data_IF_576063851433
#
_entry.id   IF_576063851433
#
_cell.length_a   1.000
_cell.length_b   1.000
_cell.length_c   1.000
_cell.angle_alpha   90.00
_cell.angle_beta   90.00
_cell.angle_gamma   90.00
#
_symmetry.space_group_name_H-M   'P 1'
#
loop_
_entity.id
_entity.type
_entity.pdbx_description
1 polymer ?
#
# COMPACT_ATOMS: atom_id res chain seq x y z
N UNK A 1 -14.32 -7.78 -26.86
CA UNK A 1 -13.34 -7.04 -26.89
C UNK A 1 -12.04 -7.95 -26.54
N UNK A 2 -10.91 -7.73 -26.63
CA UNK A 2 -9.80 -8.70 -26.12
C UNK A 2 -9.45 -8.29 -24.61
N UNK A 3 -9.78 -9.58 -23.29
CA UNK A 3 -9.80 -9.02 -22.42
C UNK A 3 -8.07 -8.34 -21.68
N UNK A 4 -7.87 -8.14 -21.34
CA UNK A 4 -6.40 -7.03 -21.23
C UNK A 4 -6.43 -7.58 -19.49
N UNK A 5 -5.42 -8.60 -19.05
CA UNK A 5 -5.09 -8.42 -17.54
C UNK A 5 -4.40 -7.92 -17.38
N UNK A 6 -4.79 -6.79 -16.16
CA UNK A 6 -4.24 -5.77 -15.70
C UNK A 6 -3.41 -6.21 -14.00
N UNK A 7 -3.87 -7.21 -14.11
CA UNK A 7 -3.08 -8.18 -12.56
C UNK A 7 -1.74 -7.94 -11.98
N UNK A 8 -1.02 -7.90 -13.41
CA UNK A 8 0.39 -8.27 -13.12
C UNK A 8 1.01 -6.61 -12.84
N UNK A 9 0.46 -5.91 -13.86
CA UNK A 9 0.68 -4.43 -13.58
C UNK A 9 0.64 -4.01 -12.38
N UNK A 10 -0.99 -4.49 -11.88
CA UNK A 10 -1.26 -3.99 -10.49
C UNK A 10 -0.47 -4.02 -9.45
N UNK A 11 0.08 -5.94 -9.24
CA UNK A 11 0.99 -6.11 -8.69
C UNK A 11 1.97 -5.52 -8.84
N UNK A 12 2.55 -4.91 -9.39
CA UNK A 12 3.55 -3.70 -9.69
C UNK A 12 3.66 -2.80 -9.15
N UNK A 13 2.39 -1.80 -9.46
CA UNK A 13 2.25 -1.24 -8.51
C UNK A 13 1.42 -0.96 -6.95
N UNK A 14 1.51 -2.13 -6.54
CA UNK A 14 1.66 -2.29 -5.22
C UNK A 14 3.06 -2.47 -4.73
N UNK A 15 3.53 -3.30 -5.13
CA UNK A 15 4.89 -3.89 -4.88
C UNK A 15 5.91 -2.32 -4.64
N UNK A 16 5.63 -1.22 -5.82
CA UNK A 16 6.43 0.08 -5.76
C UNK A 16 5.90 0.67 -4.95
N UNK A 17 4.51 0.73 -4.86
CA UNK A 17 4.10 1.84 -3.46
C UNK A 17 4.55 1.21 -1.74
N UNK A 18 4.71 0.26 -1.59
CA UNK A 18 5.53 -0.53 -0.60
C UNK A 18 6.80 -0.11 -0.57
N UNK A 19 7.42 -0.29 -1.21
CA UNK A 19 8.98 0.09 -1.08
C UNK A 19 9.09 1.81 -0.80
N UNK A 20 8.41 2.43 -2.08
CA UNK A 20 8.67 4.24 -1.64
C UNK A 20 7.60 4.87 -0.51
N UNK A 21 6.67 3.92 0.04
CA UNK A 21 5.97 4.63 1.20
C UNK A 21 7.04 4.14 2.10
N UNK A 22 7.95 2.85 2.28
CA UNK A 22 8.81 2.55 2.96
C UNK A 22 9.88 3.85 3.37
N UNK A 23 10.59 3.92 1.83
CA UNK A 23 11.48 5.24 2.11
C UNK A 23 11.05 6.67 2.46
N UNK A 24 10.16 7.12 1.92
CA UNK A 24 9.01 8.25 2.38
C UNK A 24 9.01 8.44 3.62
N UNK A 25 8.62 7.35 4.31
CA UNK A 25 8.50 7.39 5.73
C UNK A 25 9.60 7.44 6.54
N UNK A 26 10.88 6.71 6.24
CA UNK A 26 12.41 6.65 6.63
C UNK A 26 12.72 7.89 6.47
N UNK A 27 12.81 8.38 5.44
CA UNK A 27 13.12 9.72 5.41
C UNK A 27 12.68 11.04 6.04
N UNK A 28 11.16 11.21 6.31
CA UNK A 28 10.60 11.68 6.80
C UNK A 28 10.76 11.65 8.66
N UNK A 29 11.00 10.63 9.03
CA UNK A 29 11.55 9.80 10.18
C UNK A 29 12.53 10.33 10.55
N UNK A 30 13.59 10.59 9.89
CA UNK A 30 15.07 10.53 10.16
C UNK A 30 15.25 12.21 10.05
N UNK A 31 14.56 12.80 9.21
CA UNK A 31 15.15 14.31 8.87
C UNK A 31 15.19 14.99 10.28
N UNK A 32 15.82 15.83 10.36
CA UNK A 32 17.15 16.64 11.35
C UNK A 32 16.24 17.51 11.89
N UNK A 33 15.15 18.73 11.20
CA UNK A 33 14.09 19.44 11.49
C UNK A 33 13.21 19.54 10.98
N UNK A 34 11.82 20.16 11.35
CA UNK A 34 10.19 20.29 10.22
C UNK A 34 11.03 20.69 8.79
N UNK A 35 11.31 21.31 8.67
CA UNK A 35 11.45 21.85 7.13
C UNK A 35 12.25 20.57 6.49
N UNK A 36 13.14 19.88 6.49
CA UNK A 36 13.76 18.69 6.07
C UNK A 36 12.34 17.54 5.91
N UNK A 37 11.17 17.73 7.44
CA UNK A 37 10.54 16.57 7.08
C UNK A 37 10.04 16.98 6.23
N UNK A 38 9.52 17.90 6.15
CA UNK A 38 8.47 18.66 4.79
C UNK A 38 8.99 18.66 3.61
N UNK A 39 10.31 18.93 3.22
CA UNK A 39 10.77 18.53 2.13
C UNK A 39 10.93 17.19 1.74
N UNK A 40 11.01 15.87 2.28
CA UNK A 40 11.14 14.78 2.40
C UNK A 40 9.72 14.36 2.34
N UNK A 41 8.52 14.78 2.70
CA UNK A 41 7.45 14.22 2.43
C UNK A 41 6.99 15.19 1.42
N UNK A 42 6.95 16.03 0.70
CA UNK A 42 6.94 17.03 -0.41
C UNK A 42 7.38 16.32 -1.97
N UNK A 43 8.86 15.67 -1.53
CA UNK A 43 9.24 15.45 -2.77
C UNK A 43 8.54 13.29 -2.78
N UNK A 44 8.15 13.21 -1.44
CA UNK A 44 7.48 11.67 -1.93
C UNK A 44 6.15 11.82 -2.61
N UNK A 45 5.73 13.00 -2.46
CA UNK A 45 4.17 13.56 -3.12
C UNK A 45 3.62 12.62 -4.68
N UNK A 46 4.70 13.46 -5.91
CA UNK A 46 4.20 12.92 -6.90
C UNK A 46 4.51 11.49 -7.02
N UNK A 47 5.41 10.98 -6.66
CA UNK A 47 5.25 9.27 -6.91
C UNK A 47 4.19 8.63 -6.04
N UNK A 48 3.82 8.84 -4.96
CA UNK A 48 2.40 8.48 -4.20
C UNK A 48 1.55 8.74 -4.97
N UNK A 49 1.12 10.26 -5.62
CA UNK A 49 -0.01 10.51 -6.26
C UNK A 49 0.11 9.36 -8.18
N UNK A 50 1.37 9.37 -8.27
CA UNK A 50 1.37 8.58 -9.74
C UNK A 50 0.58 7.60 -8.92
N UNK A 51 1.37 6.32 -8.39
CA UNK A 51 1.05 5.12 -8.44
C UNK A 51 -0.71 4.82 -7.65
N UNK A 52 -0.67 6.02 -6.67
CA UNK A 52 -1.99 5.99 -6.33
C UNK A 52 -3.53 6.48 -7.16
N UNK A 53 -3.13 7.45 -8.09
CA UNK A 53 -4.18 7.48 -9.53
C UNK A 53 -4.27 6.05 -10.18
N UNK A 54 -3.24 5.81 -10.42
CA UNK A 54 -2.98 4.71 -11.28
C UNK A 54 -4.03 3.45 -10.52
N UNK A 55 -3.70 3.12 -9.21
CA UNK A 55 -4.60 2.60 -8.58
C UNK A 55 -5.90 2.14 -8.52
N UNK A 56 -6.03 3.86 -8.48
CA UNK A 56 -7.59 3.78 -8.39
C UNK A 56 -7.87 3.90 -9.94
N UNK A 57 -7.22 4.12 -11.01
CA UNK A 57 -7.86 4.20 -12.36
C UNK A 57 -8.29 2.89 -13.12
N UNK A 58 -7.13 2.13 -12.58
CA UNK A 58 -6.84 0.71 -13.11
C UNK A 58 -7.64 -0.65 -12.16
N UNK A 59 -8.12 -0.29 -10.75
CA UNK A 59 -8.89 -0.39 -9.90
C UNK A 59 -10.31 -0.38 -10.46
N UNK A 60 -10.83 0.74 -10.11
CA UNK A 60 -11.96 1.04 -10.66
C UNK A 60 -12.56 0.30 -11.91
N UNK A 61 -11.70 0.40 -13.05
CA UNK A 61 -11.67 -0.41 -14.50
C UNK A 61 -12.22 -1.72 -13.95
N UNK A 62 -10.92 -2.64 -13.08
CA UNK A 62 -10.95 -3.64 -12.62
C UNK A 62 -12.68 -4.09 -12.01
N UNK A 63 -13.04 -3.39 -11.15
CA UNK A 63 -14.48 -3.57 -10.34
C UNK A 63 -15.39 -3.53 -11.34
N UNK A 64 -16.00 -2.91 -12.67
CA UNK A 64 -16.78 -2.68 -13.75
C UNK A 64 -16.73 -3.22 -15.01
N UNK A 65 -15.67 -4.17 -15.24
CA UNK A 65 -15.21 -5.16 -16.09
C UNK A 65 -14.37 -6.49 -15.88
N UNK A 66 -14.48 -6.68 -14.50
CA UNK A 66 -13.45 -8.19 -14.58
C UNK A 66 -14.49 -8.90 -14.78
N UNK A 67 -14.51 -10.27 -16.06
CA UNK A 67 -15.04 -11.31 -15.93
C UNK A 67 -15.26 -12.46 -14.97
N UNK A 68 -14.31 -12.39 -14.32
CA UNK A 68 -14.46 -13.67 -13.12
C UNK A 68 -15.33 -13.87 -12.40
N UNK A 69 -16.10 -14.85 -11.91
CA UNK A 69 -17.08 -13.87 -10.77
C UNK A 69 -17.27 -13.59 -9.66
N UNK A 70 -17.91 -12.80 -8.68
CA UNK A 70 -18.15 -12.17 -7.89
C UNK A 70 -16.98 -11.64 -6.73
N UNK A 71 -16.79 -13.21 -6.47
CA UNK A 71 -15.91 -13.22 -5.00
C UNK A 71 -14.24 -12.61 -5.31
N UNK A 72 -13.54 -13.38 -6.50
CA UNK A 72 -13.09 -12.08 -7.26
C UNK A 72 -12.12 -10.99 -7.22
N UNK A 73 -13.52 -10.48 -7.69
CA UNK A 73 -13.85 -8.49 -7.36
C UNK A 73 -13.56 -8.09 -6.22
N UNK A 74 -14.25 -8.50 -5.32
CA UNK A 74 -14.40 -7.81 -4.53
C UNK A 74 -12.91 -8.08 -3.76
N UNK A 75 -12.59 -9.71 -3.66
CA UNK A 75 -11.04 -9.59 -3.02
C UNK A 75 -9.70 -8.76 -3.52
N UNK A 76 -9.40 -8.49 -4.88
CA UNK A 76 -8.45 -8.11 -5.55
C UNK A 76 -8.74 -6.81 -5.56
N UNK A 77 -9.84 -5.86 -5.73
CA UNK A 77 -10.58 -4.79 -6.40
C UNK A 77 -10.64 -3.99 -5.59
N UNK A 78 -11.26 -3.94 -4.36
CA UNK A 78 -11.79 -3.17 -3.04
C UNK A 78 -10.44 -2.74 -2.78
N UNK A 79 -9.85 -3.75 -2.38
CA UNK A 79 -8.96 -3.37 -1.43
C UNK A 79 -7.65 -2.66 -2.39
N UNK A 80 -7.51 -2.88 -3.45
CA UNK A 80 -6.79 -2.03 -4.31
C UNK A 80 -6.88 -0.64 -4.81
N UNK A 81 -8.18 -0.65 -4.88
CA UNK A 81 -8.90 0.79 -5.01
C UNK A 81 -8.82 1.70 -3.63
N UNK A 82 -9.11 0.76 -2.51
CA UNK A 82 -9.33 1.83 -1.41
C UNK A 82 -7.20 2.07 -1.00
N UNK A 83 -6.69 1.16 -1.30
CA UNK A 83 -5.00 1.20 -1.20
C UNK A 83 -4.71 2.31 -2.07
N UNK A 84 -4.75 2.71 -3.51
CA UNK A 84 -4.88 3.80 -4.17
C UNK A 84 -5.51 5.21 -3.60
N UNK A 85 -6.58 5.11 -2.85
CA UNK A 85 -6.92 6.20 -2.50
C UNK A 85 -6.42 6.87 -1.28
N UNK A 86 -5.62 6.07 -0.71
CA UNK A 86 -4.86 6.23 0.91
C UNK A 86 -4.00 7.09 -0.04
N UNK A 87 -3.01 6.27 -0.86
CA UNK A 87 -1.69 6.89 -1.92
C UNK A 87 -2.10 8.24 -1.93
N UNK A 88 -3.19 8.22 -3.14
CA UNK A 88 -3.50 10.05 -3.09
C UNK A 88 -3.78 11.03 -2.43
N UNK A 89 -4.72 10.59 -0.98
CA UNK A 89 -4.56 11.34 0.36
C UNK A 89 -3.56 11.45 0.86
N UNK A 90 -2.46 10.89 1.15
CA UNK A 90 -1.04 11.10 1.54
C UNK A 90 -0.15 12.11 0.47
N UNK A 91 -0.67 11.69 -0.71
CA UNK A 91 -0.02 12.78 -1.52
C UNK A 91 -0.39 14.17 -1.69
N UNK A 92 -1.70 14.36 -1.65
CA UNK A 92 -2.34 15.69 -1.22
C UNK A 92 -2.13 16.19 -0.27
N UNK A 93 -1.82 15.25 1.26
CA UNK A 93 -1.84 16.07 2.49
C UNK A 93 0.02 15.94 2.69
N UNK A 94 0.88 15.52 1.88
CA UNK A 94 2.17 15.75 1.51
C UNK A 94 2.63 16.96 0.82
N UNK A 95 1.76 17.47 -0.38
CA UNK A 95 2.12 18.56 -1.18
C UNK A 95 1.33 19.94 -0.76
N UNK A 96 0.23 19.53 0.53
CA UNK A 96 -0.44 20.58 0.84
C UNK A 96 0.06 20.85 2.18
N UNK A 97 0.79 19.89 2.60
CA UNK A 97 1.36 20.06 4.28
C UNK A 97 0.33 19.93 5.37
N UNK A 98 -0.67 19.83 4.95
CA UNK A 98 -1.77 19.46 5.98
C UNK A 98 -1.19 17.79 6.83
N UNK A 99 -2.11 18.27 8.29
CA UNK A 99 -1.63 16.61 9.31
C UNK A 99 -1.90 15.60 8.78
N UNK A 100 -1.22 14.50 8.74
CA UNK A 100 -1.20 13.11 8.25
C UNK A 100 -2.21 12.60 9.03
N UNK A 101 -2.48 12.49 10.21
CA UNK A 101 -3.19 11.91 11.16
C UNK A 101 -4.41 11.41 10.81
N UNK A 102 -5.10 12.03 9.56
CA UNK A 102 -6.78 11.66 9.25
C UNK A 102 -6.34 10.78 8.38
N UNK A 103 -5.27 10.50 7.46
CA UNK A 103 -4.59 9.68 6.45
C UNK A 103 -4.57 8.72 7.19
N UNK A 104 -3.65 8.67 8.28
CA UNK A 104 -3.81 7.52 9.46
C UNK A 104 -4.46 6.87 10.13
N UNK A 105 -5.35 7.81 9.93
CA UNK A 105 -6.55 6.97 10.38
C UNK A 105 -7.96 6.27 8.89
N UNK A 106 -7.52 6.49 8.13
CA UNK A 106 -8.00 6.07 7.01
C UNK A 106 -6.96 4.77 6.89
N UNK A 107 -5.56 4.64 6.97
CA UNK A 107 -4.96 3.57 7.09
C UNK A 107 -5.06 2.67 7.91
N UNK A 108 -5.01 2.97 9.05
CA UNK A 108 -5.77 1.99 9.75
C UNK A 108 -6.92 0.96 9.62
N UNK A 109 -8.21 1.95 9.23
CA UNK A 109 -9.59 1.10 8.77
C UNK A 109 -8.86 0.51 7.68
N UNK A 110 -8.52 0.58 6.49
CA UNK A 110 -8.09 0.46 5.24
C UNK A 110 -7.43 -1.13 5.73
N UNK A 111 -6.38 -0.85 6.71
CA UNK A 111 -5.33 -1.89 6.69
C UNK A 111 -5.81 -2.90 7.44
N UNK A 112 -7.11 -2.17 8.54
CA UNK A 112 -7.92 -3.68 9.30
C UNK A 112 -9.30 -4.71 8.27
N UNK A 113 -9.51 -4.20 7.23
CA UNK A 113 -9.98 -4.40 6.34
C UNK A 113 -9.20 -5.31 5.51
N UNK A 114 -8.13 -5.13 4.73
CA UNK A 114 -7.50 -5.70 3.82
C UNK A 114 -6.81 -6.88 4.64
N UNK A 115 -6.43 -6.85 6.02
CA UNK A 115 -6.58 -8.37 6.67
C UNK A 115 -7.39 -9.23 6.90
N UNK A 116 -8.86 -8.82 6.99
CA UNK A 116 -9.73 -9.58 7.00
C UNK A 116 -9.98 -10.00 5.62
N UNK A 117 -10.12 -9.28 4.18
CA UNK A 117 -9.90 -9.76 3.20
C UNK A 117 -8.89 -10.52 2.56
N UNK A 118 -7.46 -10.47 2.95
CA UNK A 118 -6.62 -11.51 3.27
C UNK A 118 -6.92 -12.93 4.33
N UNK A 119 -7.56 -13.10 5.30
CA UNK A 119 -8.14 -13.78 5.97
C UNK A 119 -9.05 -14.56 5.15
N UNK A 120 -10.30 -14.35 4.63
CA UNK A 120 -11.02 -15.01 4.24
C UNK A 120 -10.70 -15.50 2.59
N UNK A 121 -10.10 -15.02 1.95
CA UNK A 121 -9.40 -15.36 0.92
C UNK A 121 -8.46 -16.19 0.72
N UNK A 122 -7.73 -16.73 2.20
CA UNK A 122 -7.07 -17.61 2.79
C UNK A 122 -8.04 -18.97 2.89
N UNK A 123 -9.42 -18.51 3.89
CA UNK A 123 -10.07 -19.41 3.86
C UNK A 123 -10.98 -20.20 3.12
N UNK A 124 -11.25 -19.27 2.06
CA UNK A 124 -11.96 -20.04 1.18
C UNK A 124 -10.74 -20.46 -0.01
N UNK A 125 -9.71 -20.27 -0.02
CA UNK A 125 -8.87 -20.84 -1.19
C UNK A 125 -8.73 -20.55 -2.26
N UNK A 126 -9.36 -18.98 -2.42
CA UNK A 126 -9.21 -18.25 -3.97
C UNK A 126 -8.03 -17.81 -4.41
N UNK A 127 -6.74 -18.48 -4.21
CA UNK A 127 -5.23 -18.49 -5.03
C UNK A 127 -5.12 -19.82 -5.15
N UNK A 128 -4.07 -19.80 -5.86
CA UNK A 128 -3.34 -21.06 -6.21
C UNK A 128 -2.06 -21.20 -5.38
N UNK A 129 -1.96 -19.88 -4.25
CA UNK A 129 -1.00 -19.77 -3.60
C UNK A 129 -1.93 -19.21 -2.08
N UNK A 130 -2.63 -19.25 -1.16
CA UNK A 130 -3.48 -18.89 -0.20
C UNK A 130 -2.81 -18.45 0.57
N UNK A 131 -1.26 -18.83 1.06
CA UNK A 131 -0.48 -18.40 1.70
C UNK A 131 0.30 -17.14 1.61
N UNK A 132 0.50 -16.99 0.57
CA UNK A 132 1.32 -16.15 -0.42
C UNK A 132 0.09 -14.98 -0.26
N UNK A 133 -0.31 -15.12 -0.51
CA UNK A 133 -1.66 -13.67 -0.97
C UNK A 133 -2.39 -13.61 0.54
N UNK A 134 -2.25 -14.36 1.71
CA UNK A 134 -2.69 -14.11 2.81
C UNK A 134 -1.28 -13.28 3.89
N UNK A 135 -0.54 -13.29 3.08
CA UNK A 135 1.32 -12.80 3.71
C UNK A 135 1.01 -11.65 2.59
N UNK A 136 0.55 -11.36 2.06
CA UNK A 136 0.44 -9.69 1.01
C UNK A 136 -0.60 -9.25 1.94
N UNK A 137 -1.49 -9.63 2.12
CA UNK A 137 -2.64 -8.88 2.97
C UNK A 137 -2.23 -8.20 4.08
N UNK A 138 -1.63 -9.47 4.70
CA UNK A 138 -1.27 -9.28 6.42
C UNK A 138 -0.03 -7.84 6.39
N UNK A 139 0.96 -8.05 5.74
CA UNK A 139 2.05 -7.24 5.29
C UNK A 139 1.55 -5.67 4.99
N UNK A 140 0.43 -5.54 4.15
CA UNK A 140 0.16 -4.70 3.92
C UNK A 140 -0.92 -3.93 5.05
N UNK A 141 -1.66 -4.69 5.63
CA UNK A 141 -2.59 -4.55 6.48
C UNK A 141 -2.12 -4.32 7.77
N UNK A 142 -0.84 -4.81 8.22
CA UNK A 142 -0.13 -4.38 9.46
C UNK A 142 0.51 -2.85 9.26
N UNK A 143 1.00 -2.77 7.59
CA UNK A 143 1.71 -1.55 7.25
C UNK A 143 -0.07 -0.16 7.39
N UNK A 144 -1.11 -0.60 6.85
CA UNK A 144 -1.88 0.30 7.23
C UNK A 144 -2.29 0.78 8.57
N UNK A 145 -2.35 -0.66 10.05
CA UNK A 145 -2.46 -0.16 11.32
C UNK A 145 -1.47 0.10 11.88
N UNK A 146 0.25 0.09 11.46
CA UNK A 146 1.13 1.37 11.61
C UNK A 146 1.40 2.44 11.04
N UNK A 147 0.83 2.53 10.20
CA UNK A 147 0.63 4.00 9.29
C UNK A 147 0.11 4.65 10.34
N UNK A 148 -1.21 4.64 11.11
CA UNK A 148 -1.80 5.62 11.86
C UNK A 148 -0.72 5.97 12.89
N UNK A 149 -0.24 5.06 14.36
CA UNK A 149 1.03 5.77 15.11
C UNK A 149 2.01 6.16 14.09
N UNK A 150 2.31 6.06 12.64
CA UNK A 150 3.38 6.80 12.30
C UNK A 150 3.09 8.23 12.20
N UNK A 151 1.91 8.30 11.72
CA UNK A 151 1.14 9.65 10.74
C UNK A 151 1.42 10.58 12.05
N UNK A 152 1.04 9.79 13.69
CA UNK A 152 1.10 10.57 14.57
C UNK A 152 2.52 10.93 15.08
N UNK A 153 3.41 10.25 14.73
CA UNK A 153 4.59 10.69 15.04
C UNK A 153 5.40 11.54 14.26
N UNK A 154 5.03 11.67 12.89
CA UNK A 154 5.23 12.75 11.94
C UNK A 154 4.62 13.73 12.06
N UNK A 155 3.45 14.03 12.85
CA UNK A 155 2.47 15.23 12.35
C UNK A 155 3.10 16.46 14.11
N UNK A 156 3.84 15.42 15.30
CA UNK A 156 4.19 16.39 16.33
C UNK A 156 5.80 16.56 15.95
N UNK A 157 5.98 17.61 17.01
CA UNK A 157 7.76 17.94 16.45
C UNK A 157 8.66 16.57 17.28
N UNK A 158 9.87 16.67 17.07
CA UNK A 158 10.58 15.55 17.60
C UNK A 158 10.83 16.13 19.10
N UNK A 159 10.24 15.62 20.14
CA UNK A 159 10.38 16.03 21.41
C UNK A 159 11.56 15.09 22.19
N UNK A 160 12.48 15.50 22.76
CA UNK A 160 13.54 14.82 23.49
C UNK A 160 12.89 13.59 24.19
N UNK A 161 12.14 13.49 24.71
CA UNK A 161 11.22 12.53 25.42
C UNK A 161 10.54 11.44 24.93
N UNK A 162 10.32 11.21 23.85
CA UNK A 162 10.31 10.47 23.03
C UNK A 162 11.29 9.12 22.65
N UNK A 163 11.33 7.94 24.68
CA UNK A 163 12.19 6.62 24.34
C UNK A 163 11.10 5.84 24.16
N UNK A 164 11.28 4.31 23.97
CA UNK A 164 10.96 3.42 24.23
C UNK A 164 9.83 2.58 22.62
N UNK A 165 8.91 2.10 22.75
CA UNK A 165 8.24 1.15 21.92
C UNK A 165 7.99 2.06 20.30
N UNK A 166 7.41 3.42 20.59
CA UNK A 166 7.23 4.14 19.43
C UNK A 166 8.62 4.98 18.76
N UNK A 167 9.65 4.35 19.06
CA UNK A 167 11.02 4.37 18.03
C UNK A 167 10.94 3.10 16.93
N UNK A 168 10.16 2.20 17.40
CA UNK A 168 9.74 0.84 16.83
C UNK A 168 8.87 1.51 15.70
N UNK A 169 7.88 1.84 15.90
CA UNK A 169 7.21 2.18 14.77
C UNK A 169 7.39 2.27 13.13
N UNK A 170 8.20 3.49 13.18
CA UNK A 170 9.06 3.79 11.77
C UNK A 170 9.41 2.42 10.64
N UNK A 171 10.00 1.76 11.38
CA UNK A 171 11.10 0.62 11.01
C UNK A 171 10.16 -0.36 11.29
N UNK A 172 9.62 -0.86 11.89
CA UNK A 172 7.86 -1.74 11.73
C UNK A 172 6.99 -1.50 10.67
N UNK A 173 6.60 -0.23 10.35
CA UNK A 173 5.99 0.30 9.48
C UNK A 173 6.81 -0.50 7.91
N UNK A 174 7.58 0.13 8.41
CA UNK A 174 8.48 0.31 6.66
C UNK A 174 9.23 -1.08 6.15
N UNK A 175 9.43 -2.26 7.11
CA UNK A 175 9.57 -3.53 7.27
C UNK A 175 8.43 -4.33 6.49
N UNK A 176 7.12 -3.98 7.09
CA UNK A 176 6.05 -4.65 7.08
C UNK A 176 5.38 -4.39 5.53
N UNK A 177 5.67 -3.07 5.06
CA UNK A 177 5.18 -2.90 3.62
C UNK A 177 6.29 -2.56 2.32
N UNK A 178 7.70 -2.88 2.96
CA UNK A 178 8.57 -3.47 1.91
C UNK A 178 8.43 -4.85 1.55
N UNK A 179 8.24 -5.59 2.92
CA UNK A 179 8.16 -6.97 2.86
C UNK A 179 7.07 -7.40 1.87
N UNK A 180 5.90 -6.83 1.83
CA UNK A 180 4.58 -7.23 1.69
C UNK A 180 4.70 -6.42 0.11
N UNK A 181 5.72 -5.39 -0.14
CA UNK A 181 6.10 -4.92 -1.59
C UNK A 181 6.85 -6.08 -2.46
N UNK A 182 7.49 -6.55 -1.81
CA UNK A 182 8.63 -7.98 -2.23
C UNK A 182 7.75 -8.76 -2.82
N UNK A 183 6.99 -9.48 -1.98
CA UNK A 183 5.66 -10.37 -1.90
C UNK A 183 5.13 -9.92 -3.30
N UNK A 184 4.66 -8.66 -3.52
CA UNK A 184 3.49 -8.42 -4.57
C UNK A 184 4.53 -8.76 -6.04
N UNK A 185 5.55 -7.91 -5.68
CA UNK A 185 6.52 -8.13 -6.61
C UNK A 185 7.09 -9.93 -7.58
N UNK A 186 7.54 -10.41 -6.03
CA UNK A 186 7.58 -12.02 -6.70
C UNK A 186 6.40 -12.64 -6.93
N UNK A 187 4.79 -12.70 -6.57
CA UNK A 187 4.21 -12.57 -7.48
C UNK A 187 4.17 -12.78 -8.66
N UNK A 188 4.40 -11.12 -9.15
CA UNK A 188 4.63 -10.36 -10.67
C UNK A 188 5.54 -11.31 -11.35
N UNK A 189 6.70 -11.60 -10.72
CA UNK A 189 7.97 -12.00 -11.23
C UNK A 189 7.37 -13.80 -12.08
N UNK A 190 6.67 -14.57 -10.79
CA UNK A 190 6.38 -15.73 -11.26
C UNK A 190 4.92 -15.64 -12.71
N UNK A 191 4.09 -14.75 -12.34
CA UNK A 191 3.30 -14.64 -13.87
C UNK A 191 3.38 -14.33 -15.02
N UNK A 192 4.47 -13.16 -14.77
CA UNK A 192 4.99 -12.19 -16.40
C UNK A 192 5.22 -13.36 -17.49
N UNK A 193 6.17 -14.70 -17.32
CA UNK A 193 6.52 -15.40 -18.17
C UNK A 193 5.18 -16.08 -18.13
N UNK A 194 4.43 -16.60 -17.38
CA UNK A 194 3.10 -17.23 -18.02
C UNK A 194 2.18 -16.78 -19.04
N UNK A 195 1.96 -15.17 -18.68
CA UNK A 195 1.22 -14.33 -19.88
C UNK A 195 1.89 -14.43 -20.31
N UNK A 196 3.27 -14.62 -20.93
CA UNK A 196 4.01 -14.22 -22.07
C UNK A 196 3.89 -15.45 -23.24
N UNK A 197 3.77 -16.60 -22.66
CA UNK A 197 4.36 -17.92 -23.06
C UNK A 197 2.80 -18.20 -23.80
N UNK A 198 1.71 -17.91 -23.83
CA UNK A 198 0.62 -18.07 -24.38
C UNK A 198 0.32 -16.31 -25.04
N UNK A 199 0.05 -16.12 -26.54
CA UNK A 199 -0.47 -14.95 -26.69
C UNK A 199 -2.53 -15.02 -26.66
N UNK A 200 -2.75 -14.18 -26.19
CA UNK A 200 -4.23 -13.73 -25.77
C UNK A 200 -5.82 -14.45 -27.02
#
# INVERSE_FOLDING_TARGET
>A
MVFVDLLTSQLLSVGFSGVILAYVALCAYLSKNKDDRAANLKAGAIPLAVLGVYMLASGLYGQFTWPLPGSYNILFYDVYVMFGAVLVGLALAFHSAVKLKYMGLFGLMFGATAMLYGAFGYQASLSSAPSILFGLYALFGLGGILGYPLTLLLDVEKSKNRQGAWQLVPWLFALAVTLGGLLAITICLVAVPAHLASAP
#
